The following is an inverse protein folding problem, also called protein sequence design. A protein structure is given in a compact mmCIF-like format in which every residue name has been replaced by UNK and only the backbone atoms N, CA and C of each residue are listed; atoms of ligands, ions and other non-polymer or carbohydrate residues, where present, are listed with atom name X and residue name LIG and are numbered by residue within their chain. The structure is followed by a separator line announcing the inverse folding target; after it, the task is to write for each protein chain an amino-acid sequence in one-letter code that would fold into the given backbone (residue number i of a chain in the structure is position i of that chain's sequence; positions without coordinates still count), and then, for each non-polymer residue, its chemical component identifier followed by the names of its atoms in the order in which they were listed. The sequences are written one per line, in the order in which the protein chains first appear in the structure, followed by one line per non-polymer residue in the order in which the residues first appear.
data_IF_772602570880
#
_entry.id   IF_772602570880
#
_cell.length_a   1.000
_cell.length_b   1.000
_cell.length_c   1.000
_cell.angle_alpha   90.00
_cell.angle_beta   90.00
_cell.angle_gamma   90.00
#
_symmetry.space_group_name_H-M   'P 1'
#
loop_
_entity.id
_entity.type
_entity.pdbx_description
1 polymer ?
#
# COMPACT_ATOMS: atom_id res chain seq x y z
N UNK A 1 13.84 44.48 -6.54
CA UNK A 1 13.64 43.73 -6.98
C UNK A 1 13.12 42.43 -5.71
N UNK A 2 14.60 42.65 -4.84
CA UNK A 2 14.92 41.26 -3.29
C UNK A 2 13.35 41.33 -2.54
N UNK A 3 13.50 42.70 -1.94
CA UNK A 3 12.31 42.47 -0.73
C UNK A 3 11.11 41.43 -1.32
N UNK A 4 10.18 41.72 -2.80
CA UNK A 4 9.44 41.11 -2.70
C UNK A 4 9.95 39.74 -2.96
N UNK A 5 11.09 39.02 -2.93
CA UNK A 5 11.56 37.57 -3.35
C UNK A 5 11.46 36.97 -2.14
N UNK A 6 11.81 38.00 -1.13
CA UNK A 6 12.09 37.11 0.35
C UNK A 6 10.52 37.26 0.82
N UNK A 7 9.59 37.92 0.83
CA UNK A 7 8.81 38.23 0.94
C UNK A 7 7.60 36.59 0.67
N UNK A 8 7.96 36.43 -0.63
CA UNK A 8 7.39 35.08 -1.08
C UNK A 8 8.12 34.07 -0.51
N UNK A 9 9.45 33.60 -0.49
CA UNK A 9 10.00 32.83 -0.04
C UNK A 9 9.37 32.27 2.22
N UNK A 10 9.58 33.56 2.42
CA UNK A 10 9.01 33.33 4.05
C UNK A 10 7.72 32.54 3.40
N UNK A 11 6.73 33.55 2.65
CA UNK A 11 5.32 32.85 2.13
C UNK A 11 5.21 31.78 2.42
N UNK A 12 5.93 31.18 1.36
CA UNK A 12 6.22 29.56 0.89
C UNK A 12 6.91 28.61 2.10
N UNK A 13 7.63 29.12 3.09
CA UNK A 13 7.99 28.13 3.58
C UNK A 13 6.86 28.33 5.08
N UNK A 14 6.09 29.01 5.47
CA UNK A 14 5.10 29.50 6.32
C UNK A 14 3.75 28.96 5.98
N UNK A 15 3.39 28.55 4.47
CA UNK A 15 1.95 27.41 3.50
C UNK A 15 2.72 26.18 3.74
N UNK A 16 4.02 26.24 3.14
CA UNK A 16 4.44 24.92 3.39
C UNK A 16 4.67 24.32 4.94
N UNK A 17 4.97 24.61 5.61
CA UNK A 17 4.94 24.36 7.11
C UNK A 17 3.17 23.39 7.81
N UNK A 18 2.77 25.29 7.39
CA UNK A 18 1.26 24.65 7.64
C UNK A 18 0.72 23.27 7.09
N UNK A 19 0.68 23.40 5.47
CA UNK A 19 -0.08 22.20 4.46
C UNK A 19 0.95 21.17 5.11
N UNK A 20 2.04 20.92 5.62
CA UNK A 20 2.70 19.70 6.11
C UNK A 20 2.11 19.36 7.51
N UNK A 21 1.64 20.50 8.53
CA UNK A 21 1.27 19.99 9.74
C UNK A 21 -0.30 19.43 9.57
N UNK A 22 -1.27 20.19 8.72
CA UNK A 22 -2.51 19.97 8.11
C UNK A 22 -2.41 18.24 7.98
N UNK A 23 -2.07 18.04 6.62
CA UNK A 23 -2.02 16.68 6.04
C UNK A 23 -1.34 15.60 7.47
N UNK A 24 -0.45 15.84 7.98
CA UNK A 24 0.54 15.49 8.97
C UNK A 24 -0.43 15.09 10.32
N UNK A 25 -1.59 16.13 10.73
CA UNK A 25 -2.21 15.66 11.96
C UNK A 25 -3.41 14.97 11.15
N UNK A 26 -3.58 15.31 9.93
CA UNK A 26 -5.10 14.64 9.40
C UNK A 26 -4.82 12.73 9.06
N UNK A 27 -3.95 12.68 8.71
CA UNK A 27 -3.00 11.01 8.67
C UNK A 27 -3.28 10.55 10.07
N UNK A 28 -2.36 11.48 11.03
CA UNK A 28 -2.04 10.71 12.47
C UNK A 28 -3.92 10.43 13.14
N UNK A 29 -4.55 11.37 12.80
CA UNK A 29 -6.16 10.84 12.99
C UNK A 29 -6.55 9.77 12.75
N UNK A 30 -6.30 9.58 11.27
CA UNK A 30 -6.65 8.39 10.17
C UNK A 30 -5.94 6.79 11.19
N UNK A 31 -4.88 6.89 11.21
CA UNK A 31 -4.10 6.08 12.30
C UNK A 31 -4.51 5.76 12.96
N UNK A 32 -4.78 6.72 14.78
CA UNK A 32 -5.22 6.75 16.03
C UNK A 32 -7.08 5.99 15.38
N UNK A 33 -7.41 5.81 14.46
CA UNK A 33 -8.90 5.30 14.07
C UNK A 33 -8.48 3.73 13.91
N UNK A 34 -7.73 3.71 12.72
CA UNK A 34 -7.33 2.25 12.75
C UNK A 34 -6.61 1.28 13.96
N UNK A 35 -5.67 1.49 14.84
CA UNK A 35 -5.20 1.34 15.74
C UNK A 35 -6.74 0.93 16.94
N UNK A 36 -7.16 2.31 17.24
CA UNK A 36 -8.16 1.93 17.94
C UNK A 36 -9.09 0.64 17.13
N UNK A 37 -9.65 0.48 15.82
CA UNK A 37 -10.35 -0.68 15.53
C UNK A 37 -9.56 -1.98 15.90
N UNK A 38 -8.03 -2.09 15.37
CA UNK A 38 -7.22 -2.96 15.94
C UNK A 38 -7.49 -3.61 16.95
N UNK A 39 -7.22 -2.91 18.16
CA UNK A 39 -7.28 -2.72 19.39
C UNK A 39 -8.89 -3.45 19.52
N UNK A 40 -9.85 -3.03 19.16
CA UNK A 40 -10.95 -3.64 19.88
C UNK A 40 -11.18 -5.00 18.77
N UNK A 41 -10.87 -5.18 17.86
CA UNK A 41 -11.73 -6.27 17.13
C UNK A 41 -10.30 -7.46 16.66
N UNK A 42 -9.20 -7.45 17.10
CA UNK A 42 -8.34 -7.68 17.22
C UNK A 42 -7.86 -8.23 18.45
N UNK A 43 -7.83 -10.14 18.28
CA UNK A 43 -6.95 -10.58 19.45
C UNK A 43 -5.73 -11.22 19.29
N UNK A 44 -5.42 -11.74 17.74
CA UNK A 44 -4.02 -12.45 17.62
C UNK A 44 -2.94 -11.41 17.97
N UNK A 45 -1.76 -11.46 18.35
CA UNK A 45 -0.68 -10.79 18.93
C UNK A 45 -0.09 -9.88 17.53
N UNK A 46 0.15 -8.52 17.14
CA UNK A 46 0.93 -7.78 16.04
C UNK A 46 1.65 -8.40 15.94
N UNK A 47 1.94 -8.34 14.68
CA UNK A 47 3.39 -9.57 13.93
C UNK A 47 3.29 -10.54 13.86
N UNK A 48 2.01 -11.65 13.97
CA UNK A 48 1.85 -12.96 13.69
C UNK A 48 1.42 -12.91 12.47
N UNK A 49 1.58 -14.27 11.58
CA UNK A 49 0.41 -14.25 10.52
C UNK A 49 -0.81 -14.51 11.21
N UNK A 50 -1.16 -15.02 12.14
CA UNK A 50 -2.58 -14.92 12.62
C UNK A 50 -3.09 -13.66 12.52
N UNK A 51 -2.55 -12.84 12.79
CA UNK A 51 -2.76 -11.61 13.17
C UNK A 51 -3.36 -10.62 11.92
N UNK A 52 -2.37 -11.57 10.98
CA UNK A 52 -2.66 -10.68 9.24
C UNK A 52 -3.97 -11.40 8.78
N UNK A 53 -3.88 -12.68 9.32
CA UNK A 53 -5.45 -13.93 8.79
C UNK A 53 -6.72 -13.14 9.44
N UNK A 54 -6.51 -12.41 10.53
CA UNK A 54 -7.98 -12.01 11.22
C UNK A 54 -7.72 -10.63 10.46
N UNK A 55 -6.96 -9.57 10.85
CA UNK A 55 -7.51 -8.68 9.54
C UNK A 55 -7.52 -8.49 8.10
N UNK A 56 -7.24 -9.74 7.73
CA UNK A 56 -7.13 -9.32 6.50
C UNK A 56 -9.06 -9.75 6.28
N UNK A 57 -9.40 -10.87 7.45
CA UNK A 57 -10.57 -11.61 7.28
C UNK A 57 -11.77 -9.97 7.70
N UNK A 58 -10.89 -9.11 8.43
CA UNK A 58 -12.09 -7.99 8.81
C UNK A 58 -12.30 -6.78 7.92
N UNK A 59 -10.59 -6.51 7.11
CA UNK A 59 -10.98 -5.96 5.69
C UNK A 59 -11.73 -6.56 4.86
N UNK A 60 -12.04 -7.97 4.61
CA UNK A 60 -12.60 -8.19 3.44
C UNK A 60 -14.27 -8.18 3.93
N UNK A 61 -14.32 -8.26 5.17
CA UNK A 61 -16.19 -8.20 5.89
C UNK A 61 -16.76 -6.72 5.55
N UNK A 62 -15.06 -5.88 5.93
CA UNK A 62 -15.68 -4.02 5.84
C UNK A 62 -16.02 -3.71 4.62
N UNK A 63 -17.86 -3.19 4.58
CA UNK A 63 -18.23 -2.59 3.32
C UNK A 63 -17.95 -3.62 2.11
N UNK A 64 -18.81 -2.95 0.81
CA UNK A 64 -18.95 -3.77 -0.45
C UNK A 64 -17.36 -3.81 -1.16
N UNK A 65 -17.09 -3.79 -2.17
CA UNK A 65 -15.99 -4.37 -3.35
C UNK A 65 -16.62 -3.50 -4.63
N UNK A 66 -17.53 -2.69 -4.91
CA UNK A 66 -17.58 -1.69 -5.62
C UNK A 66 -16.28 -0.22 -5.56
N UNK A 67 -15.56 -0.09 -6.52
CA UNK A 67 -14.79 0.90 -6.81
C UNK A 67 -15.06 1.99 -5.98
N UNK A 68 -13.71 2.51 -4.71
CA UNK A 68 -14.58 3.78 -4.23
C UNK A 68 -14.28 5.14 -4.95
N UNK A 69 -15.37 5.95 -5.18
CA UNK A 69 -15.53 6.47 -6.53
C UNK A 69 -15.14 8.24 -5.50
N UNK A 70 -15.20 8.10 -4.28
CA UNK A 70 -14.36 9.52 -3.28
C UNK A 70 -13.48 9.83 -3.81
N UNK A 71 -12.72 10.36 -4.52
CA UNK A 71 -11.25 10.45 -4.84
C UNK A 71 -10.71 11.33 -3.76
N UNK A 72 -9.62 11.82 -3.61
CA UNK A 72 -9.14 12.19 -2.84
C UNK A 72 -8.43 13.85 -3.50
N UNK A 73 -9.22 14.77 -3.42
CA UNK A 73 -8.40 16.37 -3.14
C UNK A 73 -8.56 16.32 -4.97
N UNK A 74 -8.18 15.21 -5.75
CA UNK A 74 -7.49 14.86 -7.27
C UNK A 74 -7.40 13.56 -7.53
N UNK A 75 -8.25 13.16 -8.76
CA UNK A 75 -8.54 11.99 -9.53
C UNK A 75 -7.11 10.68 -9.35
N UNK A 76 -5.25 11.16 -9.62
CA UNK A 76 -4.36 10.89 -9.44
C UNK A 76 -4.02 9.85 -8.13
N UNK A 77 -4.49 10.64 -7.40
CA UNK A 77 -4.33 10.84 -5.66
C UNK A 77 -4.52 9.29 -5.21
N UNK A 78 -6.15 8.69 -5.81
CA UNK A 78 -7.07 7.95 -5.47
C UNK A 78 -7.51 8.40 -4.19
N UNK A 79 -8.73 7.31 -3.72
CA UNK A 79 -9.49 7.31 -2.08
C UNK A 79 -8.18 7.05 -1.35
N UNK A 80 -8.31 8.11 -0.01
CA UNK A 80 -7.76 7.53 1.19
C UNK A 80 -7.88 6.38 1.72
N UNK A 81 -7.11 5.67 2.51
CA UNK A 81 -7.69 4.86 3.32
C UNK A 81 -8.79 5.12 4.14
N UNK A 82 -8.97 5.86 4.51
CA UNK A 82 -10.19 6.27 5.55
C UNK A 82 -11.45 6.65 4.79
N UNK A 83 -11.26 7.08 3.57
CA UNK A 83 -12.49 6.92 2.74
C UNK A 83 -13.20 5.23 2.13
N UNK A 84 -11.88 4.72 2.18
CA UNK A 84 -12.19 3.11 1.70
C UNK A 84 -12.75 2.49 2.80
N UNK A 85 -12.39 2.55 4.22
CA UNK A 85 -12.65 2.46 5.02
C UNK A 85 -14.22 2.67 5.55
N UNK A 86 -14.55 3.99 4.98
CA UNK A 86 -16.36 4.11 5.07
C UNK A 86 -17.29 3.71 4.17
N UNK A 87 -16.17 3.94 3.08
CA UNK A 87 -17.28 3.49 1.36
C UNK A 87 -16.86 2.30 0.94
N UNK A 88 -16.00 1.44 1.66
CA UNK A 88 -15.75 0.09 0.58
C UNK A 88 -14.50 0.78 -0.55
N UNK A 89 -14.36 -0.66 -1.52
CA UNK A 89 -13.57 -0.25 -2.44
C UNK A 89 -13.31 -1.97 -3.40
N UNK A 90 -12.46 -1.63 -4.74
CA UNK A 90 -12.32 -2.68 -5.16
C UNK A 90 -10.80 -3.52 -4.87
N UNK A 91 -10.39 -4.42 -5.61
CA UNK A 91 -9.28 -4.80 -5.07
C UNK A 91 -7.87 -3.89 -4.78
N UNK A 92 -7.47 -2.84 -5.53
CA UNK A 92 -6.26 -2.15 -5.10
C UNK A 92 -7.04 -1.30 -3.85
N UNK A 93 -8.28 -0.92 -3.92
CA UNK A 93 -8.70 0.04 -2.36
C UNK A 93 -8.70 -0.86 -1.22
N UNK A 94 -8.74 -1.99 -1.18
CA UNK A 94 -9.29 -2.84 -0.25
C UNK A 94 -7.47 -3.62 0.40
N UNK A 95 -6.93 -3.55 -0.77
CA UNK A 95 -5.20 -4.00 -0.56
C UNK A 95 -4.68 -2.55 0.20
N UNK A 96 -5.33 -1.24 -0.13
CA UNK A 96 -4.96 -0.44 0.47
C UNK A 96 -5.16 -0.01 2.28
N UNK A 97 -6.15 -0.15 2.02
CA UNK A 97 -7.19 -0.31 3.74
C UNK A 97 -6.27 -1.32 4.47
N UNK A 98 -5.95 -2.44 3.99
CA UNK A 98 -5.40 -3.50 4.79
C UNK A 98 -3.78 -3.27 4.95
N UNK A 99 -3.23 -2.74 4.10
CA UNK A 99 -1.49 -1.99 4.42
C UNK A 99 -1.62 -1.09 4.81
N UNK A 100 -2.60 0.36 5.30
CA UNK A 100 -2.36 1.53 5.81
C UNK A 100 -2.64 0.56 7.29
N UNK A 101 -3.58 -0.52 7.74
CA UNK A 101 -3.90 -0.81 9.10
C UNK A 101 -3.14 -1.73 9.61
N UNK A 102 -2.55 -2.18 8.64
CA UNK A 102 -1.14 -3.07 9.31
C UNK A 102 0.36 -2.02 9.67
N UNK A 103 0.50 -0.89 8.65
CA UNK A 103 1.52 0.21 9.02
C UNK A 103 1.36 0.81 10.26
N UNK A 104 -0.66 1.26 10.68
CA UNK A 104 -0.86 2.04 11.60
C UNK A 104 -0.33 1.38 13.21
N UNK A 105 0.20 -0.03 13.50
CA UNK A 105 0.43 -0.55 14.42
C UNK A 105 1.92 -1.31 13.84
N UNK A 106 2.42 -0.44 12.74
CA UNK A 106 4.14 -0.39 12.46
C UNK A 106 4.62 -2.31 12.14
N UNK A 107 3.81 -2.64 11.38
CA UNK A 107 4.11 -3.72 9.88
C UNK A 107 4.65 -3.30 8.68
N UNK A 108 5.35 -3.90 8.63
CA UNK A 108 5.32 -3.76 7.15
C UNK A 108 4.54 -4.44 5.56
N UNK A 109 4.77 -3.50 4.43
CA UNK A 109 3.91 -4.01 3.83
C UNK A 109 4.00 -3.56 2.57
N UNK A 110 3.70 -4.61 1.00
CA UNK A 110 4.03 -3.81 0.22
C UNK A 110 2.30 -4.06 -0.76
N UNK A 111 1.95 -3.71 -1.73
CA UNK A 111 0.90 -3.68 -2.70
C UNK A 111 1.39 -4.60 -3.83
N UNK A 112 1.09 -5.47 -4.22
CA UNK A 112 1.18 -6.47 -4.98
C UNK A 112 -0.14 -6.49 -6.18
N UNK A 113 0.42 -6.33 -7.43
CA UNK A 113 -0.31 -6.53 -8.75
C UNK A 113 0.01 -7.83 -9.46
N UNK A 114 -1.08 -8.76 -9.33
CA UNK A 114 -1.06 -9.77 -10.37
C UNK A 114 -1.18 -9.06 -12.16
N UNK A 115 -0.68 -10.10 -12.44
CA UNK A 115 -1.07 -10.11 -14.31
C UNK A 115 -1.49 -11.71 -14.78
N UNK A 116 -2.00 -11.83 -15.55
CA UNK A 116 -2.22 -12.96 -16.20
C UNK A 116 -0.89 -13.02 -17.15
N UNK A 117 -0.28 -11.95 -17.33
CA UNK A 117 1.05 -12.60 -18.06
C UNK A 117 2.32 -11.28 -17.69
N UNK A 118 3.72 -11.26 -18.24
CA UNK A 118 4.27 -9.99 -17.79
C UNK A 118 3.99 -8.79 -18.71
N UNK A 119 3.61 -8.69 -19.85
CA UNK A 119 3.09 -7.99 -20.34
C UNK A 119 1.57 -7.43 -20.46
N UNK A 120 0.62 -7.95 -19.40
CA UNK A 120 -0.48 -7.86 -19.92
C UNK A 120 -0.81 -7.09 -18.62
N UNK A 121 -2.00 -6.16 -18.54
CA UNK A 121 -2.44 -5.15 -17.44
C UNK A 121 -2.32 -6.03 -16.18
N UNK A 122 -2.58 -5.36 -14.80
CA UNK A 122 -2.77 -5.67 -13.69
C UNK A 122 -4.54 -5.96 -13.93
N UNK A 123 -4.58 -7.21 -13.19
CA UNK A 123 -6.00 -7.51 -12.96
C UNK A 123 -6.45 -7.82 -11.67
N UNK A 124 -5.53 -7.64 -10.39
CA UNK A 124 -5.79 -8.06 -9.42
C UNK A 124 -5.14 -7.19 -8.66
N UNK A 125 -5.10 -6.77 -7.10
CA UNK A 125 -3.84 -6.24 -6.17
C UNK A 125 -4.14 -7.04 -4.83
N UNK A 126 -3.16 -7.59 -4.46
CA UNK A 126 -2.98 -7.95 -3.15
C UNK A 126 -2.20 -7.59 -2.33
N UNK A 127 -2.00 -7.95 -0.79
CA UNK A 127 -0.77 -7.44 0.12
C UNK A 127 0.34 -8.36 0.37
N UNK A 128 1.38 -8.03 0.67
CA UNK A 128 2.68 -8.65 1.00
C UNK A 128 3.01 -8.53 2.29
N UNK A 129 2.89 -9.15 3.05
CA UNK A 129 2.86 -8.75 4.33
C UNK A 129 4.00 -8.80 5.56
N UNK A 130 5.05 -7.84 5.80
CA UNK A 130 5.83 -8.67 7.06
C UNK A 130 5.99 -9.09 7.76
N UNK A 131 5.97 -9.88 8.53
CA UNK A 131 6.37 -10.91 10.06
C UNK A 131 7.14 -10.20 11.02
N UNK A 132 6.97 -10.18 12.16
CA UNK A 132 7.82 -9.75 13.07
C UNK A 132 9.33 -10.85 12.98
N UNK A 133 9.66 -11.80 12.21
CA UNK A 133 10.68 -12.46 12.32
C UNK A 133 11.08 -11.88 10.52
N UNK A 134 10.62 -11.00 9.90
CA UNK A 134 11.33 -11.11 8.33
C UNK A 134 10.22 -11.88 7.31
N UNK A 135 9.85 -13.16 7.87
CA UNK A 135 8.88 -13.37 6.72
C UNK A 135 8.12 -12.98 6.49
N UNK A 136 7.29 -13.62 4.77
CA UNK A 136 6.09 -12.46 4.53
C UNK A 136 5.33 -13.29 4.66
N UNK A 137 4.21 -12.76 4.15
CA UNK A 137 2.76 -13.23 3.70
C UNK A 137 2.05 -12.72 3.12
N UNK A 138 1.51 -13.85 2.04
CA UNK A 138 0.59 -12.92 1.33
C UNK A 138 -1.20 -13.05 1.65
N UNK A 139 -1.53 -11.64 1.39
CA UNK A 139 -2.83 -11.37 1.83
C UNK A 139 -3.43 -11.33 1.12
N UNK A 140 -4.80 -11.22 0.48
CA UNK A 140 -6.15 -11.29 -0.39
C UNK A 140 -7.47 -10.66 0.15
N UNK A 141 -7.38 -9.33 0.39
CA UNK A 141 -8.66 -8.59 1.47
C UNK A 141 -10.13 -8.84 0.74
N UNK A 142 -10.23 -9.54 -0.43
CA UNK A 142 -11.03 -9.55 -1.59
C UNK A 142 -11.82 -10.81 -1.48
N UNK A 143 -11.00 -11.75 -1.62
CA UNK A 143 -11.53 -13.19 -1.30
C UNK A 143 -11.06 -13.76 0.12
N UNK A 144 -10.68 -12.99 0.99
CA UNK A 144 -9.94 -13.63 2.19
C UNK A 144 -9.06 -14.55 1.86
N UNK A 145 -8.17 -14.50 1.51
CA UNK A 145 -7.01 -15.22 1.02
C UNK A 145 -5.93 -15.20 1.45
N UNK A 146 -5.60 -16.30 2.34
CA UNK A 146 -3.85 -16.41 2.89
C UNK A 146 -3.45 -18.02 2.44
N UNK A 147 -2.22 -17.74 2.57
CA UNK A 147 -1.45 -19.17 2.21
C UNK A 147 -0.90 -19.73 3.77
N UNK A 148 -1.35 -20.42 4.31
CA UNK A 148 -0.68 -20.87 5.39
C UNK A 148 0.06 -22.11 5.28
N UNK A 149 1.50 -22.23 5.53
CA UNK A 149 2.49 -23.18 5.42
C UNK A 149 1.92 -24.40 6.23
N UNK A 150 2.06 -25.67 5.84
CA UNK A 150 1.68 -27.23 6.91
C UNK A 150 2.72 -27.50 8.12
N UNK A 151 4.10 -26.48 7.50
CA UNK A 151 5.13 -26.81 8.40
C UNK A 151 5.47 -25.59 9.18
N UNK A 152 3.93 -24.02 9.54
CA UNK A 152 3.95 -23.50 10.42
C UNK A 152 4.63 -22.20 9.48
N UNK A 153 3.74 -21.35 10.14
CA UNK A 153 4.15 -19.99 9.53
C UNK A 153 3.11 -19.55 7.88
N UNK A 154 3.26 -19.01 6.95
CA UNK A 154 2.84 -18.73 6.07
C UNK A 154 3.59 -18.31 4.98
N UNK A 155 2.82 -18.65 3.28
CA UNK A 155 3.64 -18.03 2.31
C UNK A 155 3.23 -17.19 1.70
N UNK A 156 4.83 -16.31 1.07
CA UNK A 156 4.69 -15.09 0.75
C UNK A 156 4.32 -14.76 -0.98
N UNK A 157 4.75 -14.10 -1.38
CA UNK A 157 4.10 -14.09 -2.92
C UNK A 157 5.35 -14.65 -3.84
N UNK A 158 6.54 -14.75 -3.23
CA UNK A 158 7.82 -14.94 -4.32
C UNK A 158 7.83 -16.67 -4.10
N UNK A 159 6.77 -17.23 -3.10
CA UNK A 159 6.61 -18.29 -2.68
C UNK A 159 5.26 -19.36 -3.78
N UNK A 160 4.42 -18.57 -3.71
CA UNK A 160 3.09 -18.75 -4.17
C UNK A 160 3.71 -18.76 -5.68
N UNK A 161 4.48 -17.99 -6.39
CA UNK A 161 4.33 -17.48 -7.70
C UNK A 161 5.40 -18.81 -8.33
N UNK A 162 6.71 -19.32 -7.27
CA UNK A 162 7.30 -20.37 -7.89
C UNK A 162 6.40 -21.96 -7.77
N UNK A 163 5.57 -21.38 -6.92
CA UNK A 163 4.94 -23.20 -6.63
C UNK A 163 3.52 -22.96 -7.09
N UNK A 164 2.93 -22.72 -7.94
CA UNK A 164 1.52 -22.28 -8.03
C UNK A 164 0.08 -23.41 -7.75
N UNK A 165 1.08 -24.39 -7.55
CA UNK A 165 0.43 -25.76 -6.71
C UNK A 165 -0.44 -25.32 -5.34
N UNK A 166 0.36 -24.57 -4.59
CA UNK A 166 0.22 -23.77 -3.36
C UNK A 166 -1.10 -22.66 -3.77
N UNK A 167 -1.43 -22.25 -4.50
CA UNK A 167 -2.30 -21.56 -5.18
C UNK A 167 -3.70 -22.57 -5.22
N UNK A 168 -3.70 -23.30 -6.06
CA UNK A 168 -4.76 -24.26 -6.95
C UNK A 168 -5.29 -25.08 -5.51
N UNK A 169 -4.11 -25.44 -4.83
CA UNK A 169 -4.51 -26.29 -3.30
C UNK A 169 -5.46 -25.49 -2.37
N UNK A 170 -5.05 -24.37 -2.04
CA UNK A 170 -5.69 -23.33 -1.49
C UNK A 170 -7.23 -23.34 -1.69
N UNK A 171 -7.34 -22.83 -2.83
CA UNK A 171 -8.51 -22.90 -3.80
C UNK A 171 -9.56 -23.61 -3.44
N UNK A 172 -8.80 -25.05 -4.02
CA UNK A 172 -9.78 -26.48 -4.18
C UNK A 172 -10.19 -26.49 -2.01
N UNK A 173 -9.73 -26.31 -1.46
CA UNK A 173 -9.79 -26.25 -0.28
C UNK A 173 -10.66 -24.86 0.72
N UNK A 174 -10.49 -23.78 0.17
CA UNK A 174 -11.26 -22.82 0.56
C UNK A 174 -12.81 -23.02 -0.04
N UNK A 175 -12.91 -23.32 -1.44
CA UNK A 175 -13.87 -23.61 -2.11
C UNK A 175 -15.16 -24.64 -1.39
N UNK A 176 -14.37 -26.38 -0.87
CA UNK A 176 -15.02 -26.86 0.09
C UNK A 176 -15.01 -26.36 1.22
N UNK A 177 -15.03 -25.76 2.25
CA UNK A 177 -14.89 -24.95 3.31
C UNK A 177 -16.32 -24.24 3.17
N UNK A 178 -15.95 -23.48 2.63
CA UNK A 178 -17.13 -22.09 2.46
C UNK A 178 -18.24 -22.68 1.28
N UNK A 179 -18.64 -23.02 0.68
CA UNK A 179 -19.62 -23.92 -0.37
C UNK A 179 -19.80 -22.86 -1.37
N UNK A 180 -20.49 -23.46 -2.14
CA UNK A 180 -20.94 -22.13 -4.08
C UNK A 180 -21.03 -21.72 -4.17
N UNK A 181 -21.39 -21.09 -2.75
CA UNK A 181 -22.18 -19.16 -2.91
C UNK A 181 -21.38 -18.38 -2.64
N UNK A 182 -20.34 -18.73 -1.99
CA UNK A 182 -18.81 -17.98 -1.48
C UNK A 182 -18.03 -17.61 -3.10
N UNK A 183 -17.54 -16.21 -2.56
CA UNK A 183 -16.81 -15.67 -3.12
C UNK A 183 -15.31 -16.22 -3.61
N UNK A 184 -14.96 -16.91 -3.05
CA UNK A 184 -13.95 -17.92 -3.58
C UNK A 184 -14.09 -18.19 -4.49
N UNK A 185 -15.46 -19.28 -5.20
CA UNK A 185 -15.50 -19.56 -6.14
C UNK A 185 -15.45 -19.08 -7.24
N UNK A 186 -15.47 -17.42 -7.88
CA UNK A 186 -15.39 -16.80 -8.81
C UNK A 186 -13.58 -16.31 -8.32
N UNK A 187 -12.95 -16.78 -8.19
CA UNK A 187 -11.73 -16.52 -8.05
C UNK A 187 -11.10 -17.05 -9.35
N UNK A 188 -10.36 -16.40 -10.51
CA UNK A 188 -9.84 -16.66 -11.50
C UNK A 188 -8.32 -17.19 -11.61
N UNK A 189 -8.13 -18.14 -11.58
CA UNK A 189 -6.77 -18.98 -11.84
C UNK A 189 -6.15 -18.50 -12.67
N UNK A 190 -6.57 -18.20 -14.05
CA UNK A 190 -6.31 -17.67 -14.95
C UNK A 190 -5.38 -16.19 -14.87
N UNK A 191 -6.41 -15.38 -14.79
CA UNK A 191 -6.32 -14.16 -14.60
C UNK A 191 -5.75 -13.74 -13.12
N UNK A 192 -5.58 -14.23 -11.98
CA UNK A 192 -5.40 -13.48 -10.93
C UNK A 192 -4.17 -14.67 -10.43
N UNK A 193 -3.48 -15.32 -11.28
CA UNK A 193 -1.92 -15.91 -10.96
C UNK A 193 -1.23 -14.90 -10.14
N UNK A 194 -0.11 -15.49 -9.58
CA UNK A 194 1.23 -14.95 -8.70
C UNK A 194 2.51 -15.01 -9.26
N UNK A 195 2.17 -15.53 -10.85
CA UNK A 195 3.12 -15.84 -11.88
C UNK A 195 3.65 -15.10 -12.35
N UNK A 196 3.15 -13.45 -12.02
CA UNK A 196 3.73 -12.64 -13.02
C UNK A 196 3.58 -11.15 -12.03
N UNK A 197 4.24 -11.05 -10.25
CA UNK A 197 3.68 -10.37 -9.70
C UNK A 197 4.45 -8.55 -9.67
N UNK A 198 4.10 -7.99 -9.77
CA UNK A 198 4.57 -6.21 -9.53
C UNK A 198 4.06 -5.55 -8.32
N UNK A 199 5.21 -4.89 -7.88
CA UNK A 199 4.90 -3.85 -6.63
C UNK A 199 4.88 -2.69 -7.03
N UNK A 200 5.98 -2.39 -8.32
CA UNK A 200 5.89 -1.39 -9.20
C UNK A 200 5.67 -1.01 -10.46
N UNK A 201 4.67 -0.33 -10.98
CA UNK A 201 4.62 -0.36 -12.65
C UNK A 201 5.44 0.58 -13.57
N UNK A 202 6.99 -0.73 -13.55
CA UNK A 202 8.25 0.21 -13.82
C UNK A 202 7.90 0.60 -15.42
N UNK A 203 7.40 -0.14 -15.91
CA UNK A 203 7.29 0.32 -17.58
C UNK A 203 6.13 1.70 -17.73
N UNK A 204 6.07 2.27 -16.57
CA UNK A 204 4.88 3.28 -16.78
C UNK A 204 5.32 4.08 -17.62
N UNK A 205 6.62 4.83 -17.22
CA UNK A 205 6.85 5.68 -17.71
C UNK A 205 8.18 5.85 -17.97
N UNK A 206 9.49 6.82 -18.93
CA UNK A 206 10.70 6.72 -18.85
C UNK A 206 11.36 7.15 -17.05
N UNK A 207 10.53 8.01 -16.27
CA UNK A 207 11.64 7.73 -14.97
C UNK A 207 11.28 7.21 -14.26
N UNK A 208 9.94 5.87 -14.12
CA UNK A 208 9.64 4.81 -13.65
C UNK A 208 10.72 3.76 -14.36
N UNK A 209 11.13 3.34 -15.89
CA UNK A 209 11.77 2.79 -16.15
C UNK A 209 12.90 2.71 -15.54
N UNK A 210 13.85 3.95 -15.71
CA UNK A 210 14.94 4.31 -15.21
C UNK A 210 15.50 3.91 -13.63
N UNK A 211 14.27 4.72 -12.77
CA UNK A 211 14.52 4.26 -11.74
C UNK A 211 14.21 2.17 -11.19
N UNK A 212 13.88 1.67 -11.95
CA UNK A 212 13.55 0.35 -12.34
C UNK A 212 14.67 -0.05 -12.48
N UNK A 213 15.40 -0.01 -13.76
CA UNK A 213 16.36 -0.19 -14.04
C UNK A 213 17.67 0.10 -13.15
N UNK A 214 17.80 1.40 -12.22
CA UNK A 214 18.94 1.13 -11.28
C UNK A 214 18.56 0.06 -9.88
N UNK A 215 17.43 -0.06 -9.76
CA UNK A 215 16.63 -0.93 -8.65
C UNK A 215 17.22 -2.37 -8.99
N UNK A 216 17.30 -2.71 -10.19
CA UNK A 216 17.71 -4.03 -10.82
C UNK A 216 18.94 -4.52 -11.04
N UNK A 217 19.97 -3.28 -10.74
CA UNK A 217 21.38 -3.46 -10.44
C UNK A 217 21.84 -3.71 -9.38
N UNK A 218 20.75 -3.64 -8.36
CA UNK A 218 20.82 -3.90 -6.57
C UNK A 218 20.38 -5.32 -6.50
N UNK A 219 19.07 -5.58 -6.89
CA UNK A 219 18.33 -6.99 -6.22
C UNK A 219 18.10 -7.72 -7.48
N UNK A 220 17.72 -8.82 -7.33
CA UNK A 220 17.35 -9.92 -7.92
C UNK A 220 16.05 -9.91 -8.49
N UNK A 221 15.00 -9.45 -7.77
CA UNK A 221 13.71 -9.30 -7.73
C UNK A 221 13.17 -8.17 -7.92
N UNK A 222 13.70 -7.07 -8.89
CA UNK A 222 13.23 -5.89 -9.00
C UNK A 222 11.67 -5.53 -9.09
N UNK A 223 11.07 -6.63 -9.56
CA UNK A 223 9.52 -6.58 -9.04
C UNK A 223 8.70 -6.76 -7.84
N UNK A 224 9.75 -7.01 -6.93
CA UNK A 224 8.94 -7.08 -5.26
C UNK A 224 9.63 -6.40 -4.71
N UNK A 225 10.32 -5.84 -5.23
CA UNK A 225 10.91 -4.43 -3.86
C UNK A 225 9.78 -3.85 -3.50
N UNK A 226 9.71 -3.62 -2.16
CA UNK A 226 8.39 -3.11 -1.20
C UNK A 226 8.46 -1.43 -1.46
N UNK A 227 7.55 -1.19 -2.61
CA UNK A 227 6.83 0.21 -2.84
C UNK A 227 7.18 1.31 -1.65
N UNK A 228 7.79 2.33 -1.56
CA UNK A 228 7.66 3.63 -0.09
C UNK A 228 6.03 3.90 -0.22
N UNK A 229 6.09 3.59 0.78
CA UNK A 229 4.56 4.22 1.42
C UNK A 229 3.68 5.62 0.66
N UNK A 230 4.77 6.32 0.92
CA UNK A 230 4.12 7.80 0.73
C UNK A 230 4.39 7.85 -1.04
N UNK A 231 3.91 6.74 -1.50
CA UNK A 231 3.18 6.58 -2.74
C UNK A 231 1.57 5.91 -3.06
N UNK A 232 1.64 5.40 -1.47
CA UNK A 232 0.15 4.10 -1.27
C UNK A 232 -0.39 5.09 -0.56
N UNK A 233 -0.01 5.98 0.66
CA UNK A 233 -0.75 6.70 1.35
C UNK A 233 -0.90 8.44 0.96
N UNK A 234 -1.94 8.88 0.01
CA UNK A 234 -2.26 10.53 -0.25
C UNK A 234 -1.33 11.43 0.80
N UNK A 235 -2.24 11.38 1.99
CA UNK A 235 -1.65 12.33 3.18
C UNK A 235 -0.17 12.10 3.55
N UNK A 236 0.44 10.90 3.71
CA UNK A 236 1.68 11.31 3.79
C UNK A 236 2.51 11.85 2.63
N UNK A 237 2.22 11.46 1.36
CA UNK A 237 2.58 12.24 0.06
C UNK A 237 2.96 14.15 0.02
N UNK A 238 1.79 14.14 0.59
CA UNK A 238 1.18 15.80 0.84
C UNK A 238 1.84 16.26 1.93
N UNK A 239 2.15 15.92 2.65
CA UNK A 239 3.06 15.76 3.87
C UNK A 239 4.19 16.07 3.51
N UNK A 240 4.95 15.49 2.50
CA UNK A 240 6.20 14.96 2.34
C UNK A 240 7.03 16.26 1.35
N UNK A 241 5.36 16.25 0.37
CA UNK A 241 5.55 17.93 -0.90
C UNK A 241 5.54 18.94 0.02
N UNK A 242 4.91 19.16 0.88
CA UNK A 242 4.24 20.29 1.40
C UNK A 242 5.74 20.94 2.55
N UNK A 243 6.59 19.51 3.04
CA UNK A 243 7.82 19.74 3.80
C UNK A 243 9.02 20.14 2.49
N UNK A 244 8.98 19.55 1.87
CA UNK A 244 10.21 19.65 0.67
C UNK A 244 9.92 20.96 0.12
N UNK A 245 8.69 21.77 -0.20
CA UNK A 245 8.63 23.24 -0.50
C UNK A 245 8.98 24.48 0.83
N UNK A 246 8.78 23.89 2.07
CA UNK A 246 9.01 24.67 2.75
C UNK A 246 11.17 24.16 3.33
N UNK A 247 11.51 23.36 2.91
CA UNK A 247 12.62 22.82 2.99
C UNK A 247 13.59 23.90 1.60
N UNK A 248 12.94 23.42 0.34
CA UNK A 248 13.45 24.27 -0.84
C UNK A 248 13.65 25.73 -0.07
N UNK A 249 12.81 26.25 -0.11
CA UNK A 249 12.40 27.70 0.10
C UNK A 249 13.38 28.22 0.96
N UNK A 250 13.12 27.57 2.31
CA UNK A 250 14.32 27.74 3.36
C UNK A 250 15.85 28.07 2.92
N UNK A 251 16.40 26.60 1.86
CA UNK A 251 17.53 26.96 1.42
C UNK A 251 17.86 27.99 0.51
N UNK A 252 16.92 28.08 -0.51
CA UNK A 252 17.00 29.27 -1.38
C UNK A 252 17.03 30.97 -0.23
N UNK A 253 16.38 31.46 0.55
CA UNK A 253 16.69 32.06 1.03
C UNK A 253 17.48 32.40 2.17
N UNK A 254 18.21 31.43 2.21
CA UNK A 254 19.59 31.29 3.23
C UNK A 254 21.10 31.50 2.21
N UNK A 255 21.05 31.01 0.87
CA UNK A 255 21.44 31.21 -0.41
C UNK A 255 21.48 32.54 -0.73
N UNK A 256 20.38 33.33 -0.47
CA UNK A 256 20.33 34.73 -1.02
C UNK A 256 20.65 35.85 0.22
N UNK A 257 20.54 35.04 1.16
CA UNK A 257 20.80 36.09 2.03
C UNK A 257 22.20 35.56 2.41
N UNK A 258 23.13 34.67 2.02
CA UNK A 258 24.86 34.68 2.13
C UNK A 258 25.42 35.46 1.34
N UNK A 259 24.45 35.22 -0.11
CA UNK A 259 25.14 36.03 -1.23
C UNK A 259 25.39 37.61 -1.10
N UNK A 260 24.75 38.07 -0.10
CA UNK A 260 24.49 39.72 0.20
C UNK A 260 25.47 40.08 1.35
N UNK A 261 25.98 39.02 2.04
CA UNK A 261 27.23 39.37 3.09
C UNK A 261 28.53 39.30 2.32
#
# INVERSE_FOLDING_TARGET
MMPALRALLLFLIAAGVAGAAFFGLSRWNDQQAFRSVIRTEMTEPVGTGAFVEDLNHWVYNKEGFAQCQDRYVWDPLGATPMQIFEAGGDCADKSRLLSAMLASVGMDSTLVMLQPCRSCAPTHTIVNAELSGGDLMAADPVYDLVFPDPAGGYFGVAEVRDRPAILAARLEQLKRQRGPEDKINFHSEDEMKYGFPKTINWDRDPAFRTAGGLVGAVTDEPFLVQRPHFFEDPKLFLTLFFLGIAAASSVLLLLIDWRRR
#
